data_IF_132940191401
#
_entry.id   IF_132940191401
#
_cell.length_a   1.000
_cell.length_b   1.000
_cell.length_c   1.000
_cell.angle_alpha   90.00
_cell.angle_beta   90.00
_cell.angle_gamma   90.00
#
_symmetry.space_group_name_H-M   'P 1'
#
loop_
_entity.id
_entity.type
_entity.pdbx_description
1 polymer ?
#
# COMPACT_ATOMS: atom_id res chain seq x y z
N UNK A 1 -31.17 4.89 12.84
CA UNK A 1 -31.16 4.40 11.88
C UNK A 1 -29.52 4.87 11.59
N UNK A 2 -28.40 3.90 12.05
CA UNK A 2 -26.73 4.33 11.52
C UNK A 2 -26.54 3.27 10.57
N UNK A 3 -27.18 4.42 9.11
CA UNK A 3 -26.96 3.84 7.57
C UNK A 3 -25.41 3.67 7.87
N UNK A 4 -24.62 3.07 6.65
CA UNK A 4 -23.24 2.60 6.54
C UNK A 4 -22.51 3.70 6.53
N UNK A 5 -21.48 4.47 6.91
CA UNK A 5 -20.53 5.31 6.61
C UNK A 5 -19.59 4.75 5.59
N UNK A 6 -20.17 4.50 4.31
CA UNK A 6 -19.10 4.17 3.12
C UNK A 6 -18.49 5.85 2.89
N UNK A 7 -17.64 5.70 3.68
CA UNK A 7 -16.88 6.94 3.18
C UNK A 7 -16.15 6.94 2.13
N UNK A 8 -16.15 7.48 0.65
CA UNK A 8 -14.94 7.75 0.00
C UNK A 8 -14.17 6.93 0.50
N UNK A 9 -12.31 6.60 -0.27
CA UNK A 9 -11.29 6.92 0.37
C UNK A 9 -10.66 8.45 0.21
N UNK A 10 -10.38 8.80 1.60
CA UNK A 10 -10.20 10.14 1.26
C UNK A 10 -8.15 10.10 0.75
N UNK A 11 -7.75 10.93 0.10
CA UNK A 11 -6.45 11.40 -0.54
C UNK A 11 -5.49 10.86 0.53
N UNK A 12 -5.99 11.37 2.00
CA UNK A 12 -4.81 10.84 2.75
C UNK A 12 -5.00 9.21 3.08
N UNK A 13 -5.97 8.70 3.24
CA UNK A 13 -6.22 6.63 3.34
C UNK A 13 -5.74 6.76 2.10
N UNK A 14 -5.38 7.20 0.78
CA UNK A 14 -4.88 6.54 -0.29
C UNK A 14 -3.07 6.83 -0.28
N UNK A 15 -2.46 7.88 0.49
CA UNK A 15 -1.56 7.90 0.48
C UNK A 15 -0.88 7.21 1.55
N UNK A 16 -1.73 6.90 2.72
CA UNK A 16 -0.81 6.38 3.70
C UNK A 16 -0.90 4.54 3.16
N UNK A 17 -1.91 4.22 2.38
CA UNK A 17 -1.61 2.94 1.88
C UNK A 17 -0.18 2.78 0.77
N UNK A 18 -0.16 3.79 0.04
CA UNK A 18 0.73 3.87 -0.45
C UNK A 18 2.89 3.64 0.61
N UNK A 19 2.30 4.49 1.23
CA UNK A 19 3.37 4.31 1.73
C UNK A 19 3.52 2.98 2.55
N UNK A 20 2.77 2.95 3.59
CA UNK A 20 3.34 1.33 3.78
C UNK A 20 3.81 0.44 2.70
N UNK A 21 2.60 -0.13 1.79
CA UNK A 21 3.09 -0.45 0.24
C UNK A 21 4.84 -0.49 0.39
N UNK A 22 5.41 1.19 -0.21
CA UNK A 22 6.43 1.08 -0.51
C UNK A 22 7.61 0.88 0.64
N UNK A 23 7.08 0.72 1.89
CA UNK A 23 7.90 0.07 2.96
C UNK A 23 8.46 -0.79 2.97
N UNK A 24 7.23 -1.70 2.47
CA UNK A 24 7.47 -3.46 2.49
C UNK A 24 8.40 -3.94 1.07
N UNK A 25 8.19 -2.76 0.32
CA UNK A 25 9.35 -2.90 -1.03
C UNK A 25 10.86 -2.87 -0.87
N UNK A 26 10.83 -1.83 0.39
CA UNK A 26 12.50 -1.28 0.65
C UNK A 26 12.62 -0.16 -0.31
N UNK A 27 13.89 0.36 -0.02
CA UNK A 27 14.16 1.73 -0.55
C UNK A 27 14.63 1.99 -1.85
N UNK A 28 15.23 0.78 -2.31
CA UNK A 28 15.57 0.81 -4.13
C UNK A 28 14.27 0.47 -5.13
N UNK A 29 13.38 0.00 -4.27
CA UNK A 29 12.30 -0.03 -5.65
C UNK A 29 11.24 0.85 -5.05
N UNK A 30 10.96 1.52 -3.70
CA UNK A 30 10.25 2.60 -3.12
C UNK A 30 11.03 3.92 -4.23
N UNK A 31 12.34 3.83 -4.45
CA UNK A 31 13.09 5.30 -4.76
C UNK A 31 11.86 5.06 -6.59
N UNK A 32 12.43 3.75 -6.90
CA UNK A 32 12.47 3.77 -8.44
C UNK A 32 10.67 4.19 -9.10
N UNK A 33 9.58 4.08 -7.96
CA UNK A 33 8.40 4.33 -8.11
C UNK A 33 8.07 5.57 -8.00
N UNK A 34 8.48 6.34 -6.79
CA UNK A 34 8.49 7.64 -6.50
C UNK A 34 8.88 8.55 -7.92
N UNK A 35 9.87 8.31 -8.79
CA UNK A 35 10.39 9.02 -9.74
C UNK A 35 9.19 9.44 -10.56
N UNK A 36 8.21 8.47 -10.62
CA UNK A 36 7.15 8.36 -11.91
C UNK A 36 5.60 9.31 -11.15
N UNK A 37 5.80 9.62 -9.69
CA UNK A 37 4.57 10.53 -9.25
C UNK A 37 4.82 11.74 -9.43
N UNK A 38 3.82 13.08 -9.19
CA UNK A 38 4.21 13.95 -9.02
C UNK A 38 4.40 14.68 -8.08
N UNK A 39 5.21 15.89 -7.96
CA UNK A 39 5.56 16.33 -6.64
C UNK A 39 4.53 16.44 -5.04
N UNK A 40 2.66 16.39 -5.77
CA UNK A 40 1.73 16.44 -4.35
C UNK A 40 2.03 15.14 -3.71
N UNK A 41 1.98 14.00 -4.83
CA UNK A 41 1.71 12.59 -4.47
C UNK A 41 3.56 12.04 -3.92
N UNK A 42 4.23 12.68 -4.48
CA UNK A 42 5.66 12.59 -3.50
C UNK A 42 5.63 12.97 -1.81
N UNK A 43 4.82 13.96 -1.74
CA UNK A 43 4.41 14.81 -0.75
C UNK A 43 3.71 14.39 0.12
N UNK A 44 2.65 13.68 0.02
CA UNK A 44 1.72 13.08 0.35
C UNK A 44 2.33 11.56 1.10
N UNK A 45 2.89 10.93 0.00
CA UNK A 45 3.61 9.95 0.52
C UNK A 45 4.59 9.85 1.83
N UNK A 46 5.52 10.57 1.30
CA UNK A 46 6.58 10.83 2.15
C UNK A 46 6.43 11.39 3.59
N UNK A 47 4.73 12.19 3.81
CA UNK A 47 4.70 12.64 4.85
C UNK A 47 3.98 11.35 5.75
N UNK A 48 3.09 10.31 4.93
CA UNK A 48 2.81 9.12 5.96
C UNK A 48 3.84 8.48 6.25
N UNK A 49 4.92 7.75 5.28
CA UNK A 49 6.21 7.36 5.79
C UNK A 49 6.49 7.76 7.11
N UNK A 50 6.42 9.05 7.39
CA UNK A 50 7.12 9.87 8.65
C UNK A 50 6.25 9.41 9.78
N UNK A 51 4.91 9.91 9.81
CA UNK A 51 4.25 9.47 10.87
C UNK A 51 3.82 7.79 10.99
N UNK A 52 3.54 7.12 10.05
CA UNK A 52 3.78 5.26 10.05
C UNK A 52 4.84 5.01 11.15
N UNK A 53 4.10 4.33 12.48
CA UNK A 53 5.00 3.60 13.10
C UNK A 53 5.65 2.24 12.36
N UNK A 54 6.67 1.27 13.25
CA UNK A 54 6.51 0.06 12.75
C UNK A 54 5.35 -0.41 12.57
N UNK A 55 5.71 -1.31 11.61
CA UNK A 55 4.47 -2.00 11.04
C UNK A 55 4.97 -3.26 12.03
N UNK A 56 3.60 -4.01 12.13
CA UNK A 56 3.95 -5.31 12.58
C UNK A 56 3.62 -6.50 11.30
N UNK A 57 4.38 -7.66 11.04
CA UNK A 57 3.83 -8.61 10.31
C UNK A 57 2.41 -9.05 10.01
N UNK A 58 1.62 -8.68 10.90
CA UNK A 58 -0.04 -8.90 10.51
C UNK A 58 -0.60 -8.06 9.94
N UNK A 59 0.00 -6.92 9.92
CA UNK A 59 -0.37 -5.02 9.06
C UNK A 59 0.08 -5.49 7.75
N UNK A 60 1.23 -5.85 7.80
CA UNK A 60 2.04 -6.22 6.45
C UNK A 60 1.39 -7.37 5.59
N UNK A 61 1.22 -8.34 5.87
CA UNK A 61 0.12 -9.43 5.69
C UNK A 61 -0.86 -8.51 4.90
N UNK A 62 -2.05 -8.13 5.61
CA UNK A 62 -3.04 -7.37 5.05
C UNK A 62 -2.91 -6.56 3.83
N UNK A 63 -1.64 -5.52 3.83
CA UNK A 63 -1.43 -4.48 2.85
C UNK A 63 -0.71 -5.81 1.58
N UNK A 64 -0.11 -6.57 1.57
CA UNK A 64 -0.41 -7.06 0.59
C UNK A 64 -0.88 -8.09 0.04
N UNK A 65 -1.88 -8.42 0.91
CA UNK A 65 -3.36 -8.80 0.52
C UNK A 65 -3.72 -8.02 -0.39
N UNK A 66 -4.02 -6.93 -0.20
CA UNK A 66 -4.91 -5.88 -0.67
C UNK A 66 -4.47 -5.42 -1.66
N UNK A 67 -2.77 -5.54 -2.30
CA UNK A 67 -2.45 -5.32 -3.45
C UNK A 67 -2.49 -6.54 -4.22
N UNK A 68 -2.69 -7.35 -4.24
CA UNK A 68 -2.38 -8.70 -4.48
C UNK A 68 -1.87 -9.33 -4.77
N UNK A 69 -0.70 -9.13 -3.83
CA UNK A 69 0.57 -9.99 -4.09
C UNK A 69 0.31 -11.49 -3.55
N UNK A 70 -0.43 -11.73 -2.53
CA UNK A 70 -0.66 -12.78 -1.69
C UNK A 70 -1.59 -13.76 -3.04
N UNK A 71 -2.36 -13.30 -3.79
CA UNK A 71 -3.45 -13.85 -4.52
C UNK A 71 -2.79 -14.50 -5.67
N UNK A 72 -1.96 -13.82 -6.23
CA UNK A 72 -0.95 -14.20 -7.43
C UNK A 72 -0.42 -15.69 -7.57
N UNK A 73 0.29 -15.76 -6.26
CA UNK A 73 0.65 -17.13 -5.97
C UNK A 73 -0.22 -17.99 -6.36
N UNK A 74 -1.51 -18.59 -6.04
CA UNK A 74 -2.35 -19.23 -6.31
C UNK A 74 -3.43 -19.49 -7.92
N UNK A 75 -3.03 -18.53 -8.31
CA UNK A 75 -3.46 -18.37 -10.15
C UNK A 75 -2.50 -19.09 -10.93
N UNK A 76 -0.65 -18.94 -10.35
CA UNK A 76 0.14 -19.55 -10.73
C UNK A 76 0.01 -21.53 -10.62
N UNK A 77 -0.72 -21.81 -9.45
CA UNK A 77 -0.68 -23.30 -9.53
C UNK A 77 -1.97 -23.80 -10.20
N UNK A 78 -2.98 -22.95 -10.42
CA UNK A 78 -4.40 -22.85 -11.14
C UNK A 78 -4.53 -23.07 -12.75
N UNK A 79 -2.86 -22.95 -13.34
CA UNK A 79 -2.95 -23.08 -14.89
C UNK A 79 -1.56 -23.58 -15.07
N UNK A 80 -0.82 -24.18 -14.22
CA UNK A 80 0.55 -25.46 -14.53
C UNK A 80 0.01 -26.22 -13.66
N UNK A 81 -0.89 -27.41 -13.83
CA UNK A 81 -1.06 -29.18 -13.91
C UNK A 81 -0.77 -29.69 -15.35
#
# INVERSE_FOLDING_TARGET
MIGPMTSKPTRDQGFAKAARFLMLLGQDEAANIMKHLSQEEVTGISREIVVLEKMDSNEAGKVLEEFGFLVKTKDLIARGG
#
